data_IF_709128982717
#
_entry.id   IF_709128982717
#
_cell.length_a   1.000
_cell.length_b   1.000
_cell.length_c   1.000
_cell.angle_alpha   90.00
_cell.angle_beta   90.00
_cell.angle_gamma   90.00
#
_symmetry.space_group_name_H-M   'P 1'
#
loop_
_entity.id
_entity.type
_entity.pdbx_description
1 polymer ?
#
# COMPACT_ATOMS: atom_id res chain seq x y z
N UNK A 1 -3.96 -1.63 -10.61
CA UNK A 1 -5.03 -1.28 -9.38
C UNK A 1 -6.56 -1.80 -10.94
N UNK A 2 -6.32 -1.18 -12.14
CA UNK A 2 -8.26 -1.26 -12.90
C UNK A 2 -8.21 -2.97 -12.45
N UNK A 3 -7.32 -3.74 -12.49
CA UNK A 3 -7.66 -5.30 -12.66
C UNK A 3 -8.41 -5.66 -11.34
N UNK A 4 -7.54 -4.94 -9.99
CA UNK A 4 -8.29 -5.23 -8.76
C UNK A 4 -9.37 -4.60 -8.57
N UNK A 5 -9.47 -3.24 -8.88
CA UNK A 5 -11.35 -2.93 -8.80
C UNK A 5 -12.14 -3.62 -9.96
N UNK A 6 -12.13 -4.12 -11.02
CA UNK A 6 -12.93 -5.25 -11.43
C UNK A 6 -13.12 -6.53 -10.89
N UNK A 7 -11.85 -7.16 -10.49
CA UNK A 7 -12.44 -8.57 -9.46
C UNK A 7 -13.32 -8.06 -8.19
N UNK A 8 -13.02 -6.92 -7.71
CA UNK A 8 -13.74 -6.29 -6.10
C UNK A 8 -15.35 -5.98 -7.46
N UNK A 9 -15.65 -5.76 -8.27
CA UNK A 9 -16.49 -4.75 -8.42
C UNK A 9 -16.90 -3.33 -8.03
N UNK A 10 -15.60 -2.84 -7.69
CA UNK A 10 -15.91 -1.38 -7.34
C UNK A 10 -14.79 -0.31 -8.53
N UNK A 11 -15.54 0.82 -8.15
CA UNK A 11 -14.76 1.48 -9.17
C UNK A 11 -13.07 1.48 -8.82
N UNK A 12 -12.33 2.55 -9.69
CA UNK A 12 -10.92 2.64 -9.81
C UNK A 12 -10.70 3.96 -8.46
N UNK A 13 -11.59 4.95 -8.28
CA UNK A 13 -11.69 5.55 -7.51
C UNK A 13 -11.35 5.11 -5.80
N UNK A 14 -12.47 4.06 -5.87
CA UNK A 14 -12.99 3.70 -4.50
C UNK A 14 -11.68 2.51 -4.33
N UNK A 15 -10.86 2.13 -4.81
CA UNK A 15 -9.49 1.20 -4.47
C UNK A 15 -8.28 1.92 -4.42
N UNK A 16 -8.53 2.63 -5.25
CA UNK A 16 -7.54 4.03 -4.53
C UNK A 16 -7.35 4.64 -3.26
N UNK A 17 -8.54 5.24 -2.90
CA UNK A 17 -9.07 5.81 -1.73
C UNK A 17 -8.90 4.83 -0.77
N UNK A 18 -9.60 3.40 -0.73
CA UNK A 18 -9.01 2.59 0.51
C UNK A 18 -7.69 2.00 0.40
N UNK A 19 -6.86 2.10 -0.35
CA UNK A 19 -5.92 1.62 -0.21
C UNK A 19 -4.73 2.60 0.19
N UNK A 20 -5.06 3.63 -0.66
CA UNK A 20 -3.74 4.77 -0.58
C UNK A 20 -4.07 5.97 0.49
N UNK A 21 -5.55 6.38 1.05
CA UNK A 21 -5.54 6.91 1.77
C UNK A 21 -6.08 6.09 3.33
N UNK A 22 -6.20 5.41 3.49
CA UNK A 22 -6.58 4.33 4.67
C UNK A 22 -5.95 3.51 4.52
N UNK A 23 -6.17 2.29 4.21
CA UNK A 23 -5.20 1.21 4.33
C UNK A 23 -3.52 1.38 4.68
N UNK A 24 -2.83 2.00 3.87
CA UNK A 24 -1.46 2.01 3.73
C UNK A 24 -1.03 3.37 4.72
N UNK A 25 -1.61 4.09 5.08
CA UNK A 25 -0.98 4.93 5.60
C UNK A 25 -1.35 4.70 7.48
N UNK A 26 -2.57 4.38 7.51
CA UNK A 26 -2.56 3.05 8.97
C UNK A 26 -2.09 2.28 9.41
N UNK A 27 -1.52 1.41 8.40
CA UNK A 27 -0.84 0.17 8.20
C UNK A 27 0.51 0.72 8.91
N UNK A 28 1.05 1.70 7.75
CA UNK A 28 2.33 2.45 8.39
C UNK A 28 2.51 3.01 9.71
N UNK A 29 1.66 3.76 10.05
CA UNK A 29 1.74 4.22 10.97
C UNK A 29 1.49 3.53 12.64
N UNK A 30 0.64 2.56 12.17
CA UNK A 30 0.50 1.46 13.82
C UNK A 30 1.64 0.60 13.61
N UNK A 31 2.59 0.19 12.57
CA UNK A 31 3.73 -0.53 12.12
C UNK A 31 5.09 0.59 13.10
N UNK A 32 4.58 1.60 12.99
CA UNK A 32 5.32 2.82 13.81
C UNK A 32 5.70 2.92 15.15
N UNK A 33 4.40 2.85 15.41
CA UNK A 33 4.17 2.75 16.93
C UNK A 33 4.20 1.48 17.62
N UNK A 34 3.93 0.04 16.70
CA UNK A 34 4.93 -0.73 17.54
C UNK A 34 6.08 -1.17 17.59
N UNK A 35 6.78 -0.86 16.44
CA UNK A 35 7.98 -0.34 16.61
C UNK A 35 9.34 1.15 17.64
N UNK A 36 8.03 1.61 17.72
CA UNK A 36 8.96 2.85 18.96
C UNK A 36 7.86 2.58 20.25
N UNK A 37 7.22 0.90 20.63
CA UNK A 37 7.00 0.80 21.60
C UNK A 37 7.74 -0.30 22.09
N UNK A 38 8.51 -1.03 21.06
CA UNK A 38 9.79 -1.79 21.08
C UNK A 38 11.21 -1.04 21.74
N UNK A 39 11.16 -0.16 20.43
CA UNK A 39 12.24 0.67 20.90
C UNK A 39 12.71 1.32 22.13
N UNK A 40 11.50 1.77 23.20
CA UNK A 40 11.19 2.64 24.07
C UNK A 40 11.27 1.74 25.99
N UNK A 41 11.19 0.07 25.10
CA UNK A 41 11.52 -1.55 26.21
C UNK A 41 10.44 -1.29 26.71
N UNK A 42 9.29 -0.27 26.77
CA UNK A 42 7.60 -0.75 27.62
C UNK A 42 7.86 -1.89 28.57
N UNK A 43 6.42 -2.15 29.04
CA UNK A 43 6.35 -2.97 29.74
C UNK A 43 5.42 -4.61 28.43
N UNK A 44 5.69 -5.55 28.38
CA UNK A 44 5.45 -6.54 27.51
C UNK A 44 5.63 -6.59 26.39
N UNK A 45 7.16 -5.80 26.02
CA UNK A 45 7.68 -5.83 24.46
C UNK A 45 7.91 -6.82 23.90
N UNK A 46 7.89 -8.52 24.44
CA UNK A 46 8.32 -9.25 24.17
C UNK A 46 6.95 -9.54 23.18
N UNK A 47 5.61 -9.66 23.94
CA UNK A 47 4.39 -10.09 23.34
C UNK A 47 4.31 -9.37 22.49
N UNK A 48 4.63 -8.08 22.24
CA UNK A 48 3.89 -6.60 21.86
C UNK A 48 4.73 -6.71 20.47
N UNK A 49 6.17 -6.71 20.57
CA UNK A 49 7.04 -7.18 19.15
C UNK A 49 7.08 -8.22 18.31
N UNK A 50 6.40 -9.37 18.96
CA UNK A 50 6.26 -10.94 18.25
C UNK A 50 5.09 -10.52 17.56
N UNK A 51 3.66 -9.79 18.34
CA UNK A 51 2.52 -9.79 17.91
C UNK A 51 2.74 -8.78 16.68
N UNK A 52 3.03 -7.35 16.57
CA UNK A 52 3.85 -6.63 15.21
C UNK A 52 4.47 -7.77 14.77
N UNK A 53 5.47 -8.04 14.46
CA UNK A 53 5.84 -8.63 13.42
C UNK A 53 5.51 -9.16 12.52
N UNK A 54 4.39 -10.19 13.15
CA UNK A 54 3.84 -10.95 12.60
C UNK A 54 2.39 -10.52 11.68
N UNK A 55 1.85 -9.49 12.37
CA UNK A 55 0.95 -8.61 11.83
C UNK A 55 1.60 -8.01 10.73
N UNK A 56 2.76 -7.60 10.75
CA UNK A 56 3.39 -6.59 9.76
C UNK A 56 3.53 -8.03 8.30
N UNK A 57 3.97 -9.00 8.69
CA UNK A 57 4.64 -10.13 7.65
C UNK A 57 3.16 -10.58 7.07
N UNK A 58 2.23 -10.58 7.83
CA UNK A 58 0.92 -11.52 7.22
C UNK A 58 0.51 -10.55 6.03
N UNK A 59 0.40 -8.80 6.61
CA UNK A 59 -0.12 -7.91 5.80
C UNK A 59 0.77 -7.54 4.71
N UNK A 60 1.86 -7.78 4.78
CA UNK A 60 3.05 -7.69 3.44
C UNK A 60 2.85 -8.73 2.63
N UNK A 61 2.67 -9.65 2.95
CA UNK A 61 2.58 -10.71 2.47
C UNK A 61 1.15 -11.22 1.59
N UNK A 62 0.19 -10.73 2.21
CA UNK A 62 -1.19 -10.59 1.63
C UNK A 62 -1.14 -9.30 0.39
N UNK A 63 -0.89 -8.62 0.69
CA UNK A 63 -0.56 -7.27 -0.13
C UNK A 63 0.34 -7.66 -1.16
N UNK A 64 1.37 -8.19 -1.11
CA UNK A 64 2.19 -8.80 -2.39
C UNK A 64 1.68 -9.57 -3.46
N UNK A 65 1.50 -10.92 -2.27
CA UNK A 65 0.32 -11.67 -3.22
C UNK A 65 -0.69 -10.78 -4.20
N UNK A 66 -1.66 -10.30 -3.41
CA UNK A 66 -2.38 -9.69 -4.53
C UNK A 66 -1.91 -8.42 -5.26
N UNK A 67 -0.91 -7.83 -4.97
CA UNK A 67 -0.09 -7.30 -6.27
C UNK A 67 0.48 -8.19 -7.43
N UNK A 68 1.01 -9.49 -7.36
CA UNK A 68 1.62 -10.72 -8.09
C UNK A 68 0.09 -11.02 -8.80
N UNK A 69 -0.54 -11.20 -8.08
CA UNK A 69 -2.21 -11.77 -8.87
C UNK A 69 -2.48 -10.75 -10.16
N UNK A 70 -2.40 -9.55 -9.27
CA UNK A 70 -3.10 -8.10 -9.99
C UNK A 70 -2.20 -7.93 -11.23
N UNK A 71 -0.79 -8.36 -11.14
CA UNK A 71 0.16 -8.28 -12.44
C UNK A 71 0.67 -9.55 -13.42
N UNK A 72 0.30 -10.66 -12.71
CA UNK A 72 0.23 -11.57 -13.28
C UNK A 72 -1.83 -11.72 -15.01
N UNK A 73 -2.58 -10.90 -14.14
CA UNK A 73 -3.63 -11.38 -14.25
C UNK A 73 -3.55 -9.89 -15.62
N UNK A 74 -2.91 -8.37 -15.47
CA UNK A 74 -2.62 -7.88 -16.23
C UNK A 74 -1.71 -8.28 -17.39
N UNK A 75 -0.60 -9.29 -17.51
CA UNK A 75 0.38 -9.71 -18.03
C UNK A 75 -0.15 -10.23 -19.30
N UNK A 76 -1.61 -11.34 -18.16
CA UNK A 76 -2.39 -12.46 -19.28
C UNK A 76 -3.45 -11.46 -20.62
N UNK A 77 -3.58 -10.31 -20.01
CA UNK A 77 -4.48 -9.68 -20.87
C UNK A 77 -3.70 -8.76 -21.84
N UNK A 78 -2.12 -8.77 -21.60
CA UNK A 78 -1.33 -8.02 -22.48
C UNK A 78 -0.90 -9.25 -23.85
N UNK A 79 -0.87 -10.31 -23.27
CA UNK A 79 0.18 -11.22 -24.10
C UNK A 79 -1.00 -11.75 -24.69
N UNK A 80 -2.71 -12.01 -25.00
CA UNK A 80 -3.22 -12.02 -25.77
C UNK A 80 -4.06 -11.29 -26.47
N UNK A 81 -3.10 -10.24 -27.42
CA UNK A 81 -3.84 -9.26 -27.90
C UNK A 81 -2.76 -7.95 -27.70
N UNK A 82 -2.69 -7.72 -29.61
CA UNK A 82 -2.50 -6.47 -30.02
C UNK A 82 -3.60 -5.43 -29.30
N UNK A 83 -2.67 -4.56 -28.04
CA UNK A 83 -4.19 -3.89 -27.43
C UNK A 83 -4.70 -2.91 -28.59
N UNK A 84 -5.50 -3.12 -28.60
CA UNK A 84 -6.85 -2.60 -29.64
C UNK A 84 -7.07 -1.10 -28.93
N UNK A 85 -7.18 -0.28 -30.28
CA UNK A 85 -8.14 0.93 -29.64
C UNK A 85 -9.17 1.01 -28.77
N UNK A 86 -10.08 -0.24 -28.98
CA UNK A 86 -11.53 -0.15 -28.10
C UNK A 86 -10.91 -1.09 -27.06
N UNK A 87 -9.48 -1.14 -26.60
CA UNK A 87 -9.35 -1.85 -24.73
C UNK A 87 -8.55 -0.68 -24.70
N UNK A 88 -7.83 0.24 -25.23
CA UNK A 88 -7.52 1.42 -24.34
C UNK A 88 -8.55 2.51 -24.58
N UNK A 89 -9.72 2.69 -24.83
CA UNK A 89 -10.77 3.47 -24.76
C UNK A 89 -11.27 2.49 -23.54
N UNK A 90 -12.07 1.17 -23.63
CA UNK A 90 -12.53 0.53 -22.25
C UNK A 90 -11.39 0.52 -20.93
N UNK A 91 -10.12 0.65 -20.95
CA UNK A 91 -9.33 1.32 -20.20
C UNK A 91 -9.96 2.45 -19.34
N UNK A 92 -9.70 3.10 -20.62
CA UNK A 92 -10.07 4.82 -19.90
C UNK A 92 -11.52 4.84 -19.34
N UNK A 93 -11.67 3.95 -19.88
CA UNK A 93 -13.49 4.57 -19.38
C UNK A 93 -14.08 3.85 -17.94
N UNK A 94 -12.99 2.77 -17.59
CA UNK A 94 -13.28 2.54 -16.10
C UNK A 94 -12.00 3.48 -15.50
N UNK A 95 -11.02 4.52 -15.55
CA UNK A 95 -10.03 4.81 -14.85
C UNK A 95 -11.23 6.20 -14.72
N UNK A 96 -11.97 6.63 -15.44
CA UNK A 96 -12.72 8.08 -15.84
C UNK A 96 -14.03 7.71 -15.17
N UNK A 97 -14.50 6.89 -15.13
CA UNK A 97 -15.85 6.75 -13.86
C UNK A 97 -15.71 7.37 -12.51
N UNK A 98 -16.18 8.34 -12.61
CA UNK A 98 -16.54 8.34 -11.15
C UNK A 98 -16.93 7.61 -10.16
N UNK A 99 -16.79 7.78 -8.61
CA UNK A 99 -17.30 6.52 -7.86
C UNK A 99 -18.88 7.15 -7.76
N UNK A 100 -19.79 6.04 -7.30
CA UNK A 100 -21.51 7.11 -6.70
C UNK A 100 -21.35 7.25 -5.52
N UNK A 101 -20.81 7.09 -4.94
CA UNK A 101 -20.24 7.83 -3.31
C UNK A 101 -19.49 9.08 -3.59
N UNK A 102 -20.69 10.16 -3.47
CA UNK A 102 -20.24 11.56 -3.85
C UNK A 102 -18.76 11.69 -2.18
N UNK A 103 -18.42 10.86 -1.19
CA UNK A 103 -17.37 11.00 -0.28
C UNK A 103 -16.10 10.41 -1.04
N UNK A 104 -16.08 9.48 -1.54
CA UNK A 104 -15.07 8.56 -2.12
C UNK A 104 -14.60 9.28 -3.10
N UNK A 105 -15.56 9.64 -3.93
CA UNK A 105 -15.30 10.53 -5.31
C UNK A 105 -14.34 11.98 -4.71
N UNK A 106 -15.25 12.59 -4.00
CA UNK A 106 -14.45 14.12 -3.33
C UNK A 106 -12.80 13.77 -2.73
N UNK A 107 -12.96 12.34 -1.65
CA UNK A 107 -12.22 11.95 -1.54
C UNK A 107 -10.53 11.82 -2.40
N UNK A 108 -11.40 10.85 -3.38
CA UNK A 108 -9.99 10.96 -4.57
C UNK A 108 -9.74 12.09 -5.23
N UNK A 109 -10.36 12.86 -5.45
CA UNK A 109 -10.20 14.26 -6.31
C UNK A 109 -9.22 15.17 -5.65
N UNK A 110 -9.22 15.13 -4.28
CA UNK A 110 -8.26 16.37 -3.07
C UNK A 110 -7.28 15.57 -3.22
N UNK A 111 -6.69 13.88 -3.12
CA UNK A 111 -5.73 13.22 -2.96
C UNK A 111 -4.93 13.71 -4.14
N UNK A 112 -5.54 13.71 -5.58
CA UNK A 112 -4.98 13.92 -6.99
C UNK A 112 -4.75 15.11 -6.67
N UNK A 113 -4.91 16.09 -6.68
CA UNK A 113 -4.86 17.22 -6.18
C UNK A 113 -3.47 17.85 -5.65
N UNK A 114 -3.74 16.85 -4.06
CA UNK A 114 -2.40 17.05 -3.45
C UNK A 114 -1.06 16.49 -3.97
N UNK A 115 -1.60 15.25 -4.75
CA UNK A 115 -0.42 15.03 -5.26
C UNK A 115 0.25 15.73 -6.22
N UNK A 116 -0.61 16.38 -7.47
CA UNK A 116 -0.04 17.09 -8.18
C UNK A 116 0.39 18.33 -7.85
N UNK A 117 -0.33 18.92 -7.06
CA UNK A 117 0.49 20.46 -6.40
C UNK A 117 1.77 20.40 -5.64
N UNK A 118 1.89 18.68 -5.13
CA UNK A 118 3.39 18.19 -4.65
C UNK A 118 4.33 17.92 -5.37
N UNK A 119 3.48 17.36 -6.46
CA UNK A 119 4.66 17.26 -7.55
C UNK A 119 5.24 18.23 -8.41
N UNK A 120 4.58 19.53 -8.77
CA UNK A 120 5.06 20.50 -9.16
C UNK A 120 6.44 21.16 -8.73
N UNK A 121 7.31 20.39 -8.55
CA UNK A 121 8.94 20.76 -8.18
C UNK A 121 9.30 19.94 -9.37
N UNK A 122 11.05 19.52 -8.88
CA UNK A 122 11.73 18.92 -9.62
C UNK A 122 10.97 17.27 -10.21
N UNK A 123 10.10 16.79 -9.33
CA UNK A 123 9.92 15.63 -9.64
C UNK A 123 8.12 15.55 -10.31
N UNK A 124 7.99 14.72 -11.61
CA UNK A 124 6.70 14.49 -11.96
C UNK A 124 5.77 13.59 -11.00
N UNK A 125 4.80 14.05 -11.30
CA UNK A 125 3.58 12.95 -10.32
C UNK A 125 3.69 11.35 -10.35
N UNK A 126 3.78 11.07 -11.53
CA UNK A 126 4.52 9.39 -11.41
C UNK A 126 5.53 9.20 -11.00
N UNK A 127 6.80 10.08 -10.41
CA UNK A 127 8.06 9.77 -9.73
C UNK A 127 7.34 9.95 -7.98
N UNK A 128 6.76 11.23 -7.94
CA UNK A 128 6.41 11.32 -6.38
C UNK A 128 5.34 10.21 -5.70
N UNK A 129 4.30 9.87 -6.95
CA UNK A 129 3.28 9.03 -6.37
C UNK A 129 4.51 7.48 -6.13
N UNK A 130 5.39 7.43 -6.86
CA UNK A 130 6.30 6.01 -6.80
C UNK A 130 7.56 5.99 -5.54
N UNK A 131 7.45 7.54 -5.08
CA UNK A 131 8.24 7.95 -4.25
C UNK A 131 7.53 7.28 -2.71
N UNK A 132 6.36 7.90 -2.95
CA UNK A 132 5.75 7.99 -1.37
C UNK A 132 4.85 6.40 -1.21
N UNK A 133 4.42 5.91 -2.31
CA UNK A 133 3.60 4.91 -1.76
C UNK A 133 4.68 3.13 -2.11
N UNK A 134 5.50 3.39 -2.74
CA UNK A 134 6.18 2.40 -3.46
C UNK A 134 7.32 2.34 -2.31
N UNK A 135 8.28 3.35 -2.40
CA UNK A 135 9.02 3.81 -1.38
C UNK A 135 9.31 3.38 0.02
N UNK A 136 8.38 4.98 0.00
CA UNK A 136 8.86 5.59 1.69
C UNK A 136 7.49 5.07 2.65
N UNK A 137 6.53 4.36 2.17
CA UNK A 137 5.59 3.73 2.64
C UNK A 137 5.70 1.89 3.33
N UNK A 138 5.91 1.16 2.44
CA UNK A 138 6.82 0.12 2.37
C UNK A 138 8.06 -0.25 2.77
N UNK A 139 8.91 0.78 3.12
CA UNK A 139 10.22 0.59 3.89
C UNK A 139 9.96 1.44 5.38
N UNK A 140 8.92 2.25 6.00
CA UNK A 140 8.54 2.42 7.02
C UNK A 140 8.04 0.64 7.30
N UNK A 141 7.34 0.24 6.53
CA UNK A 141 6.77 -1.18 7.41
C UNK A 141 7.99 -2.22 7.66
N UNK A 142 8.76 -2.56 6.46
CA UNK A 142 9.81 -3.03 6.67
C UNK A 142 11.03 -3.03 7.66
N UNK A 143 11.12 -1.44 7.76
CA UNK A 143 12.15 -0.74 9.23
C UNK A 143 11.75 -1.60 10.70
N UNK A 144 9.72 -1.62 10.65
CA UNK A 144 9.36 -1.57 11.95
C UNK A 144 9.60 -3.16 12.34
N UNK A 145 9.30 -4.42 10.79
CA UNK A 145 9.19 -5.90 11.23
C UNK A 145 10.78 -6.00 11.75
N UNK A 146 11.77 -5.01 10.80
CA UNK A 146 13.02 -5.26 11.61
C UNK A 146 13.55 -5.48 13.16
N UNK A 147 13.44 -4.08 13.32
CA UNK A 147 13.33 -3.70 14.34
C UNK A 147 12.37 -4.38 15.78
N UNK A 148 11.54 -4.93 15.39
CA UNK A 148 10.38 -5.79 15.98
C UNK A 148 11.12 -7.55 16.49
N UNK A 149 11.72 -7.43 14.87
CA UNK A 149 12.46 -8.77 15.25
C UNK A 149 13.62 -9.21 15.62
N UNK A 150 14.92 -7.74 15.79
CA UNK A 150 16.18 -7.74 16.31
C UNK A 150 15.73 -7.61 17.57
N UNK A 151 14.52 -6.93 18.21
CA UNK A 151 14.08 -6.83 19.59
C UNK A 151 13.55 -8.71 20.12
N UNK A 152 13.51 -9.08 19.59
CA UNK A 152 12.62 -10.74 20.21
C UNK A 152 14.11 -11.08 19.78
N UNK A 153 14.73 -11.35 18.80
CA UNK A 153 16.14 -12.10 18.71
C UNK A 153 16.85 -11.63 20.51
N UNK A 154 16.78 -10.84 20.47
CA UNK A 154 17.84 -10.25 21.89
C UNK A 154 17.48 -10.87 22.70
N UNK A 155 16.11 -10.93 22.85
CA UNK A 155 15.56 -11.22 24.18
C UNK A 155 15.64 -12.96 24.43
N UNK A 156 15.59 -13.51 23.22
CA UNK A 156 15.85 -14.78 23.44
C UNK A 156 17.48 -15.80 23.60
N UNK A 157 18.06 -14.55 23.60
CA UNK A 157 19.58 -15.63 23.92
C UNK A 157 20.06 -15.59 25.44
N UNK A 158 19.67 -16.41 26.00
CA UNK A 158 20.44 -17.26 27.29
C UNK A 158 21.79 -16.10 27.80
N UNK A 159 21.27 -15.34 28.94
CA UNK A 159 22.12 -14.17 29.79
C UNK A 159 23.07 -15.69 30.35
N UNK A 160 23.98 -15.72 29.77
CA UNK A 160 25.26 -16.56 30.18
C UNK A 160 26.27 -16.11 31.54
#
# INVERSE_FOLDING_TARGET
MCGMADMMGCTYEYVNVVLFCYVEPLLTVLMLFGAAYVLLGLPGVRCVGKGFMWFGITVSAVTGLLLIASGINALTLVDKHNITQADMDSIMAMITRPDPDPLVHDMFQKTMHWLMDSSKGNMGYNAFNLLIYVLLMPSAILSSIIICYKSFRKSNRPTD
#
